data_IF_178653815622
#
_entry.id   IF_178653815622
#
_cell.length_a   1.000
_cell.length_b   1.000
_cell.length_c   1.000
_cell.angle_alpha   90.00
_cell.angle_beta   90.00
_cell.angle_gamma   90.00
#
_symmetry.space_group_name_H-M   'P 1'
#
loop_
_entity.id
_entity.type
_entity.pdbx_description
1 polymer ?
#
# COMPACT_ATOMS: atom_id res chain seq x y z
N UNK A 1 -60.30 63.89 -70.03
CA UNK A 1 -60.76 62.84 -68.98
C UNK A 1 -59.36 62.13 -69.38
N UNK A 2 -58.42 61.90 -68.59
CA UNK A 2 -57.44 61.22 -68.32
C UNK A 2 -56.62 60.93 -66.72
N UNK A 3 -56.61 60.32 -65.79
CA UNK A 3 -56.00 60.12 -64.24
C UNK A 3 -54.46 59.73 -64.24
N UNK A 4 -53.61 60.75 -64.34
CA UNK A 4 -52.59 60.35 -62.95
C UNK A 4 -51.76 58.61 -63.20
N UNK A 5 -50.67 58.83 -63.62
CA UNK A 5 -49.34 58.74 -63.02
C UNK A 5 -48.85 57.49 -62.21
N UNK A 6 -47.47 56.85 -62.26
CA UNK A 6 -46.94 56.09 -61.61
C UNK A 6 -47.04 55.59 -60.40
N UNK A 7 -46.83 54.07 -60.62
CA UNK A 7 -46.57 52.78 -59.54
C UNK A 7 -44.62 53.20 -58.88
N UNK A 8 -44.87 53.41 -57.70
CA UNK A 8 -43.75 53.00 -57.56
C UNK A 8 -43.49 51.33 -56.59
N UNK A 9 -42.91 50.99 -56.79
CA UNK A 9 -42.31 50.11 -55.89
C UNK A 9 -41.20 50.20 -54.83
N UNK A 10 -41.99 49.60 -53.63
CA UNK A 10 -41.27 49.01 -52.63
C UNK A 10 -41.93 48.60 -51.25
N UNK A 11 -42.33 47.54 -51.14
CA UNK A 11 -42.59 47.14 -50.14
C UNK A 11 -42.43 45.45 -50.24
N UNK A 12 -41.45 45.55 -50.34
CA UNK A 12 -40.83 43.95 -49.27
C UNK A 12 -40.99 43.95 -47.86
N UNK A 13 -41.71 43.14 -47.69
CA UNK A 13 -41.94 42.65 -46.21
C UNK A 13 -42.85 42.89 -45.82
N UNK A 14 -43.89 41.76 -46.00
CA UNK A 14 -44.66 41.28 -44.71
C UNK A 14 -44.97 40.04 -44.62
N UNK A 15 -44.36 39.12 -45.01
CA UNK A 15 -44.63 37.87 -44.48
C UNK A 15 -44.44 37.77 -42.89
N UNK A 16 -45.20 38.16 -41.98
CA UNK A 16 -44.65 38.18 -40.42
C UNK A 16 -45.56 36.84 -40.21
N UNK A 17 -44.81 35.85 -40.23
CA UNK A 17 -44.61 34.23 -38.91
C UNK A 17 -45.92 34.80 -37.76
N UNK A 18 -46.98 34.47 -38.07
CA UNK A 18 -48.24 34.03 -37.21
C UNK A 18 -47.07 33.40 -36.16
N UNK A 19 -46.06 34.05 -35.38
CA UNK A 19 -45.83 32.90 -34.27
C UNK A 19 -47.31 32.77 -32.94
N UNK A 20 -47.50 31.74 -32.97
CA UNK A 20 -49.05 31.62 -32.14
C UNK A 20 -47.78 31.53 -30.90
N UNK A 21 -48.24 32.51 -30.04
CA UNK A 21 -47.22 32.94 -28.72
C UNK A 21 -48.09 32.03 -28.05
N UNK A 22 -47.57 30.80 -27.12
CA UNK A 22 -47.79 29.86 -26.42
C UNK A 22 -48.24 30.52 -25.22
N UNK A 23 -49.47 30.46 -24.51
CA UNK A 23 -49.16 31.21 -23.08
C UNK A 23 -47.93 30.94 -21.82
N UNK A 24 -47.46 31.11 -21.25
CA UNK A 24 -46.58 30.90 -20.31
C UNK A 24 -46.78 29.72 -19.44
N UNK A 25 -47.34 30.05 -19.16
CA UNK A 25 -48.48 29.11 -18.29
C UNK A 25 -47.90 27.47 -19.16
N UNK A 26 -48.28 27.46 -20.38
CA UNK A 26 -48.21 26.25 -21.04
C UNK A 26 -46.80 25.54 -20.95
N UNK A 27 -46.06 26.69 -21.73
CA UNK A 27 -44.35 26.07 -21.48
C UNK A 27 -43.66 26.12 -20.07
N UNK A 28 -44.45 26.51 -18.84
CA UNK A 28 -43.93 25.90 -17.82
C UNK A 28 -44.49 24.73 -17.42
N UNK A 29 -45.64 24.29 -17.45
CA UNK A 29 -46.30 22.70 -17.81
C UNK A 29 -45.42 21.80 -17.87
N UNK A 30 -45.22 22.20 -19.61
CA UNK A 30 -43.89 21.28 -20.18
C UNK A 30 -43.18 21.45 -19.83
N UNK A 31 -42.18 22.69 -19.39
CA UNK A 31 -40.82 22.28 -18.39
C UNK A 31 -41.42 21.67 -17.02
N UNK A 32 -42.05 21.76 -16.01
CA UNK A 32 -42.24 20.83 -14.84
C UNK A 32 -42.21 19.30 -15.26
N UNK A 33 -43.00 19.31 -16.53
CA UNK A 33 -43.18 17.36 -16.86
C UNK A 33 -42.27 16.43 -17.66
N UNK A 34 -41.06 18.01 -18.41
CA UNK A 34 -39.83 16.87 -18.50
C UNK A 34 -39.10 16.94 -17.45
N UNK A 35 -39.19 17.70 -16.25
CA UNK A 35 -38.26 17.43 -15.39
C UNK A 35 -38.64 16.88 -14.68
N UNK A 36 -39.38 16.52 -14.59
CA UNK A 36 -40.43 15.21 -13.78
C UNK A 36 -40.60 13.97 -14.17
N UNK A 37 -40.58 13.75 -15.49
CA UNK A 37 -40.23 12.70 -16.72
C UNK A 37 -38.58 12.17 -16.30
N UNK A 38 -37.39 12.77 -16.76
CA UNK A 38 -36.46 13.38 -16.90
C UNK A 38 -35.76 13.03 -15.93
N UNK A 39 -36.38 13.48 -14.51
CA UNK A 39 -36.00 12.95 -12.82
C UNK A 39 -36.03 11.75 -12.73
N UNK A 40 -37.28 11.08 -13.20
CA UNK A 40 -38.16 10.05 -12.62
C UNK A 40 -37.35 8.74 -13.48
N UNK A 41 -37.03 8.89 -14.84
CA UNK A 41 -36.46 8.13 -15.69
C UNK A 41 -34.89 8.24 -15.62
N UNK A 42 -34.29 9.45 -15.09
CA UNK A 42 -32.90 9.31 -14.45
C UNK A 42 -32.52 8.39 -13.52
N UNK A 43 -33.65 8.59 -11.99
CA UNK A 43 -33.81 8.05 -11.39
C UNK A 43 -33.84 6.15 -11.38
N UNK A 44 -34.71 5.92 -12.22
CA UNK A 44 -34.46 4.60 -12.56
C UNK A 44 -33.33 3.84 -13.28
N UNK A 45 -32.99 4.68 -14.20
CA UNK A 45 -31.57 4.50 -14.67
C UNK A 45 -30.10 4.03 -13.72
N UNK A 46 -30.19 5.07 -12.51
CA UNK A 46 -29.12 5.26 -11.88
C UNK A 46 -29.27 4.57 -10.19
N UNK A 47 -30.48 3.67 -10.54
CA UNK A 47 -30.66 2.53 -9.44
C UNK A 47 -29.51 1.51 -9.89
N UNK A 48 -28.43 1.25 -8.65
CA UNK A 48 -27.23 0.27 -8.90
C UNK A 48 -28.08 -0.98 -8.96
N UNK A 49 -27.57 -2.24 -9.65
CA UNK A 49 -28.31 -3.37 -10.45
C UNK A 49 -27.77 -3.94 -9.19
N UNK A 50 -28.78 -5.33 -8.96
CA UNK A 50 -28.37 -6.58 -8.38
C UNK A 50 -26.35 -6.44 -8.14
N UNK A 51 -25.56 -6.66 -9.05
CA UNK A 51 -24.79 -6.85 -9.47
C UNK A 51 -23.93 -5.75 -8.68
N UNK A 52 -24.42 -4.22 -8.83
CA UNK A 52 -23.46 -3.34 -8.04
C UNK A 52 -23.46 -3.41 -6.83
N UNK A 53 -24.34 -3.59 -5.88
CA UNK A 53 -24.36 -4.05 -4.91
C UNK A 53 -23.53 -5.01 -4.24
N UNK A 54 -23.76 -5.94 -5.20
CA UNK A 54 -23.07 -7.06 -4.64
C UNK A 54 -21.39 -7.01 -5.06
N UNK A 55 -20.79 -6.52 -5.64
CA UNK A 55 -19.71 -5.68 -6.04
C UNK A 55 -19.02 -5.23 -4.70
N UNK A 56 -20.12 -3.96 -4.23
CA UNK A 56 -19.73 -2.94 -3.29
C UNK A 56 -19.96 -4.04 -1.87
N UNK A 57 -20.66 -4.95 -1.57
CA UNK A 57 -20.55 -5.73 -0.45
C UNK A 57 -19.48 -6.79 -0.19
N UNK A 58 -18.57 -6.99 -1.38
CA UNK A 58 -17.64 -7.89 -1.52
C UNK A 58 -16.58 -6.69 -1.10
N UNK A 59 -16.59 -5.95 -1.91
CA UNK A 59 -15.18 -4.89 -1.67
C UNK A 59 -15.21 -4.35 0.00
N UNK A 60 -16.71 -4.27 0.91
CA UNK A 60 -16.32 -3.96 2.19
C UNK A 60 -16.39 -5.06 3.37
N UNK A 61 -16.53 -6.57 2.53
CA UNK A 61 -16.17 -7.39 3.04
C UNK A 61 -14.42 -7.69 3.28
N UNK A 62 -13.64 -7.52 2.03
CA UNK A 62 -12.48 -7.52 1.75
C UNK A 62 -11.95 -6.25 2.43
N UNK A 63 -11.95 -5.34 2.61
CA UNK A 63 -11.41 -4.48 3.06
C UNK A 63 -11.57 -4.56 4.72
N UNK A 64 -12.29 -5.35 5.28
CA UNK A 64 -12.57 -5.80 6.53
C UNK A 64 -11.17 -6.66 6.97
N UNK A 65 -11.31 -7.90 5.85
CA UNK A 65 -10.47 -8.70 6.27
C UNK A 65 -8.80 -8.10 5.76
N UNK A 66 -9.01 -7.35 4.85
CA UNK A 66 -6.93 -7.03 4.53
C UNK A 66 -7.46 -5.95 5.77
N UNK A 67 -7.68 -5.33 6.18
CA UNK A 67 -7.35 -4.87 8.02
C UNK A 67 -6.70 -5.64 8.61
N UNK A 68 -7.48 -6.60 9.15
CA UNK A 68 -6.94 -7.51 9.88
C UNK A 68 -6.19 -8.11 9.66
N UNK A 69 -5.62 -8.76 8.47
CA UNK A 69 -4.68 -9.56 7.79
C UNK A 69 -3.31 -8.39 8.33
N UNK A 70 -3.52 -7.25 7.65
CA UNK A 70 -2.41 -5.73 8.05
C UNK A 70 -1.98 -5.94 9.44
N UNK A 71 -2.85 -6.57 10.57
CA UNK A 71 -2.63 -6.38 11.71
C UNK A 71 -1.75 -7.89 12.42
N UNK A 72 -2.33 -8.52 11.86
CA UNK A 72 -1.83 -9.67 11.98
C UNK A 72 -0.31 -9.60 11.59
N UNK A 73 -0.13 -9.17 10.20
CA UNK A 73 1.51 -9.01 9.82
C UNK A 73 2.40 -8.33 10.55
N UNK A 74 1.77 -6.54 11.00
CA UNK A 74 2.41 -5.78 12.02
C UNK A 74 2.81 -6.37 13.06
N UNK A 75 1.55 -7.22 13.42
CA UNK A 75 2.12 -8.05 15.18
C UNK A 75 3.45 -8.90 14.73
N UNK A 76 3.36 -10.04 13.97
CA UNK A 76 4.02 -11.11 13.20
C UNK A 76 5.27 -10.79 13.51
N UNK A 77 5.59 -9.40 12.66
CA UNK A 77 6.63 -8.65 12.14
C UNK A 77 7.22 -7.58 13.26
N UNK A 78 6.39 -7.43 14.03
CA UNK A 78 7.04 -6.81 15.51
C UNK A 78 7.60 -7.68 16.31
N UNK A 79 6.93 -9.10 16.67
CA UNK A 79 7.41 -9.67 17.12
C UNK A 79 9.35 -10.31 16.82
N UNK A 80 9.04 -10.59 15.30
CA UNK A 80 10.45 -10.55 14.65
C UNK A 80 11.34 -9.84 14.63
N UNK A 81 11.04 -8.96 14.10
CA UNK A 81 12.34 -7.39 14.58
C UNK A 81 12.51 -7.11 16.24
N UNK A 82 11.77 -8.00 17.68
CA UNK A 82 12.43 -7.77 18.74
C UNK A 82 13.57 -8.94 18.88
N UNK A 83 12.93 -10.43 18.27
CA UNK A 83 13.90 -11.60 18.24
C UNK A 83 15.37 -11.14 17.26
N UNK A 84 14.90 -10.33 16.15
CA UNK A 84 16.12 -10.02 15.08
C UNK A 84 17.06 -9.14 15.82
N UNK A 85 16.66 -8.16 16.35
CA UNK A 85 17.30 -6.91 16.92
C UNK A 85 17.97 -7.58 18.50
N UNK A 86 18.08 -8.47 19.06
CA UNK A 86 18.64 -9.33 20.14
C UNK A 86 19.55 -9.90 19.48
N UNK A 87 19.35 -11.15 18.60
CA UNK A 87 20.12 -11.92 17.67
C UNK A 87 21.59 -10.80 17.33
N UNK A 88 21.00 -9.84 16.61
CA UNK A 88 22.08 -8.68 15.83
C UNK A 88 22.83 -7.72 16.97
N UNK A 89 22.59 -7.74 17.63
CA UNK A 89 23.36 -7.32 18.98
C UNK A 89 24.29 -8.09 19.13
N UNK A 90 24.36 -9.30 19.50
CA UNK A 90 25.21 -10.53 20.30
C UNK A 90 25.35 -10.72 18.58
N UNK A 91 25.54 -11.03 17.67
CA UNK A 91 26.10 -11.18 16.09
C UNK A 91 27.07 -9.76 15.70
N UNK A 92 26.82 -8.77 15.89
CA UNK A 92 27.19 -7.58 15.79
C UNK A 92 28.61 -7.42 16.08
N UNK A 93 28.25 -7.52 17.51
CA UNK A 93 29.30 -8.19 18.56
C UNK A 93 30.54 -8.67 18.20
N UNK A 94 30.29 -10.10 18.06
CA UNK A 94 30.99 -10.85 17.39
C UNK A 94 31.90 -11.03 16.22
N UNK A 95 30.88 -10.25 15.13
CA UNK A 95 31.78 -9.52 13.87
C UNK A 95 32.80 -8.43 14.23
N UNK A 96 32.43 -7.22 14.98
CA UNK A 96 33.55 -6.22 15.84
C UNK A 96 34.59 -7.02 16.05
N UNK A 97 35.15 -7.86 16.77
CA UNK A 97 35.72 -8.60 17.55
C UNK A 97 36.44 -9.85 16.94
N UNK A 98 36.42 -10.03 15.82
CA UNK A 98 36.92 -10.56 14.82
C UNK A 98 37.34 -12.05 15.69
N UNK A 99 36.68 -12.07 16.74
CA UNK A 99 37.12 -13.27 17.25
C UNK A 99 36.41 -14.72 17.00
N UNK A 100 36.68 -16.00 17.30
CA UNK A 100 35.15 -16.89 17.02
C UNK A 100 34.11 -17.10 17.83
N UNK A 101 33.03 -16.87 17.53
CA UNK A 101 32.09 -17.07 18.43
C UNK A 101 31.94 -18.31 19.04
N UNK A 102 31.45 -18.49 20.26
CA UNK A 102 31.05 -19.90 21.00
C UNK A 102 30.27 -20.79 19.67
N UNK A 103 30.44 -22.26 20.07
CA UNK A 103 29.73 -22.83 18.56
C UNK A 103 27.90 -23.06 18.92
N UNK A 104 27.91 -23.41 20.06
CA UNK A 104 26.57 -22.76 20.84
C UNK A 104 25.83 -21.61 20.77
N UNK A 105 26.64 -20.98 20.62
CA UNK A 105 25.27 -19.47 20.34
C UNK A 105 25.59 -19.33 18.78
N UNK A 106 26.40 -19.86 18.27
CA UNK A 106 26.16 -19.50 16.89
C UNK A 106 25.05 -20.62 16.39
N UNK A 107 24.63 -21.86 16.39
CA UNK A 107 23.63 -22.78 16.79
C UNK A 107 22.21 -22.28 17.05
N UNK A 108 22.71 -21.44 18.64
CA UNK A 108 21.24 -20.73 19.30
C UNK A 108 20.80 -19.79 17.49
N UNK A 109 21.79 -18.93 17.74
CA UNK A 109 21.32 -17.82 16.19
C UNK A 109 20.45 -18.75 14.77
N UNK A 110 20.99 -19.50 14.57
CA UNK A 110 20.80 -19.86 13.49
C UNK A 110 19.57 -21.15 13.52
N UNK A 111 19.17 -21.40 14.91
CA UNK A 111 17.91 -21.68 15.73
C UNK A 111 16.89 -21.00 15.50
N UNK A 112 16.49 -19.64 16.33
CA UNK A 112 16.28 -18.59 16.28
C UNK A 112 16.01 -17.94 14.38
N UNK A 113 16.62 -17.84 13.79
CA UNK A 113 16.55 -17.58 12.19
C UNK A 113 16.05 -18.65 11.66
N UNK A 114 15.78 -19.73 11.99
CA UNK A 114 15.33 -20.85 11.05
C UNK A 114 13.32 -20.80 11.82
N UNK A 115 13.50 -20.19 13.33
CA UNK A 115 12.42 -20.24 13.89
C UNK A 115 11.47 -19.39 12.98
N UNK A 116 12.00 -17.99 12.57
CA UNK A 116 11.60 -16.82 12.52
C UNK A 116 11.23 -16.69 10.84
N UNK A 117 12.07 -18.00 9.76
CA UNK A 117 11.69 -17.87 8.65
C UNK A 117 10.08 -18.95 8.79
N UNK A 118 10.10 -20.00 9.52
CA UNK A 118 8.99 -20.79 9.32
C UNK A 118 8.22 -20.41 10.13
N UNK A 119 7.62 -19.17 11.05
CA UNK A 119 6.79 -18.03 11.44
C UNK A 119 6.35 -17.47 10.21
N UNK A 120 7.08 -17.05 9.29
CA UNK A 120 6.68 -16.29 7.82
C UNK A 120 6.80 -16.79 6.74
N UNK A 121 6.46 -18.08 6.60
CA UNK A 121 6.41 -18.98 5.76
C UNK A 121 5.17 -19.13 5.36
N UNK A 122 4.25 -19.27 5.94
CA UNK A 122 2.86 -19.64 6.28
C UNK A 122 1.76 -18.32 6.40
N UNK A 123 0.94 -17.83 5.51
CA UNK A 123 0.02 -17.04 6.14
C UNK A 123 -0.95 -16.87 4.35
N UNK A 124 -2.46 -16.73 4.92
CA UNK A 124 -3.16 -16.59 4.09
C UNK A 124 -2.77 -15.43 3.00
N UNK A 125 -3.06 -15.25 1.38
CA UNK A 125 -3.08 -14.21 0.70
C UNK A 125 -4.12 -12.89 1.01
N UNK A 126 -3.51 -11.76 1.25
CA UNK A 126 -4.03 -10.89 1.12
C UNK A 126 -4.21 -10.17 -0.01
N UNK A 127 -4.75 -8.18 0.24
CA UNK A 127 -4.12 -7.35 -0.79
C UNK A 127 -2.96 -7.49 -1.18
N UNK A 128 -2.77 -7.11 -2.79
CA UNK A 128 -1.59 -7.13 -3.35
C UNK A 128 -0.34 -6.65 -2.59
N UNK A 129 -0.53 -4.81 -1.78
CA UNK A 129 0.53 -4.30 -0.99
C UNK A 129 0.88 -5.04 0.29
N UNK A 130 0.04 -5.62 1.11
CA UNK A 130 -0.35 -6.61 2.21
C UNK A 130 0.53 -7.75 1.79
N UNK A 131 0.77 -8.58 0.57
CA UNK A 131 1.45 -9.57 -0.07
C UNK A 131 2.70 -9.09 -0.44
N UNK A 132 3.29 -7.79 -0.77
CA UNK A 132 4.09 -7.61 -1.14
C UNK A 132 5.22 -6.84 0.41
N UNK A 133 4.50 -6.45 1.43
CA UNK A 133 5.29 -6.25 2.08
C UNK A 133 5.55 -7.64 3.03
N UNK A 134 4.98 -9.04 2.73
CA UNK A 134 4.70 -9.90 3.95
C UNK A 134 6.17 -10.33 2.84
N UNK A 135 6.07 -10.64 1.44
CA UNK A 135 7.04 -11.35 1.10
C UNK A 135 8.36 -10.57 1.11
N UNK A 136 8.69 -9.26 1.30
CA UNK A 136 9.65 -8.23 1.34
C UNK A 136 10.65 -8.50 2.91
N UNK A 137 9.41 -8.97 3.90
CA UNK A 137 9.85 -9.71 5.20
C UNK A 137 10.58 -10.84 5.01
N UNK A 138 9.80 -11.86 4.54
CA UNK A 138 10.02 -13.07 4.55
C UNK A 138 11.34 -13.25 3.69
N UNK A 139 11.76 -12.28 2.85
CA UNK A 139 12.89 -12.41 2.10
C UNK A 139 13.98 -12.00 2.66
N UNK A 140 14.32 -10.77 3.82
CA UNK A 140 15.24 -10.31 4.57
C UNK A 140 15.46 -11.28 5.62
N UNK A 141 14.19 -11.84 6.38
CA UNK A 141 14.42 -13.02 7.33
C UNK A 141 15.32 -14.24 6.71
N UNK A 142 14.67 -14.72 5.46
CA UNK A 142 15.58 -15.29 4.69
C UNK A 142 17.36 -14.92 4.67
N UNK A 143 17.30 -13.96 3.91
CA UNK A 143 18.90 -13.26 3.78
C UNK A 143 19.08 -13.25 5.27
N UNK A 144 18.76 -12.93 6.31
CA UNK A 144 19.41 -12.93 7.71
C UNK A 144 20.07 -14.52 8.13
N UNK A 145 19.11 -15.29 7.58
CA UNK A 145 19.31 -16.65 8.15
C UNK A 145 20.73 -17.28 7.32
N UNK A 146 20.68 -16.84 6.12
CA UNK A 146 21.91 -17.14 5.11
C UNK A 146 23.01 -16.32 5.60
N UNK A 147 23.12 -15.45 5.80
CA UNK A 147 24.46 -14.47 6.71
C UNK A 147 24.88 -14.93 8.44
N UNK A 148 23.81 -15.56 8.70
CA UNK A 148 23.67 -16.39 10.24
C UNK A 148 24.98 -17.68 9.92
N UNK A 149 24.29 -18.42 8.49
CA UNK A 149 24.89 -19.79 8.19
C UNK A 149 26.03 -19.42 7.72
N UNK A 150 26.65 -18.34 6.61
CA UNK A 150 27.56 -17.83 6.05
C UNK A 150 28.85 -17.91 7.46
N UNK A 151 28.25 -17.16 8.24
CA UNK A 151 28.82 -16.77 9.69
C UNK A 151 29.61 -18.02 10.41
N UNK A 152 28.85 -19.00 10.12
CA UNK A 152 29.03 -20.62 10.71
C UNK A 152 30.26 -21.20 9.99
N UNK A 153 29.43 -20.89 8.42
CA UNK A 153 30.98 -21.57 7.65
C UNK A 153 32.25 -20.71 7.64
N UNK A 154 32.14 -19.46 8.24
CA UNK A 154 33.41 -18.99 7.98
C UNK A 154 34.32 -19.10 9.62
N UNK A 155 33.55 -19.26 10.33
CA UNK A 155 34.18 -19.87 11.30
C UNK A 155 35.00 -21.36 11.51
N UNK A 156 33.85 -22.39 10.86
CA UNK A 156 34.15 -23.91 10.76
C UNK A 156 35.40 -24.04 9.87
N UNK A 157 35.92 -22.84 8.93
CA UNK A 157 36.53 -22.40 7.60
C UNK A 157 38.12 -22.51 7.99
N UNK A 158 39.03 -22.38 7.10
CA UNK A 158 40.74 -22.11 7.05
C UNK A 158 40.59 -20.44 7.75
N UNK A 159 41.61 -20.39 8.91
CA UNK A 159 41.77 -19.27 9.63
C UNK A 159 42.14 -18.52 8.31
N UNK A 160 42.74 -18.46 7.48
CA UNK A 160 43.51 -17.49 6.58
C UNK A 160 42.54 -17.31 5.60
N UNK A 161 41.33 -17.65 5.08
CA UNK A 161 40.07 -17.38 4.72
C UNK A 161 39.19 -16.41 5.48
N UNK A 162 38.84 -16.79 6.34
CA UNK A 162 38.05 -15.93 7.79
C UNK A 162 37.63 -14.37 7.78
N UNK A 163 39.12 -14.05 7.25
CA UNK A 163 39.02 -12.68 7.48
C UNK A 163 38.20 -11.89 6.35
N UNK A 164 38.47 -12.55 4.99
CA UNK A 164 37.28 -12.44 4.06
C UNK A 164 35.95 -12.41 3.70
N UNK A 165 36.12 -14.03 4.56
CA UNK A 165 34.65 -14.44 4.77
C UNK A 165 33.69 -13.63 5.65
N UNK A 166 33.98 -13.17 6.77
CA UNK A 166 34.11 -12.43 7.48
C UNK A 166 33.18 -10.80 7.03
N UNK A 167 34.02 -10.30 6.06
CA UNK A 167 33.56 -9.02 5.03
C UNK A 167 32.62 -9.24 4.14
N UNK A 168 32.54 -10.19 3.71
CA UNK A 168 31.36 -10.96 2.82
C UNK A 168 29.99 -11.27 4.17
N UNK A 169 29.96 -11.89 5.31
CA UNK A 169 28.96 -11.71 6.07
C UNK A 169 28.71 -10.48 6.71
N UNK A 170 29.58 -9.50 6.84
CA UNK A 170 28.84 -7.97 7.03
C UNK A 170 28.53 -7.30 6.37
N UNK A 171 28.83 -7.70 4.56
CA UNK A 171 28.06 -7.20 3.32
C UNK A 171 26.56 -8.01 3.61
N UNK A 172 26.33 -8.97 3.59
CA UNK A 172 25.22 -10.15 3.69
C UNK A 172 24.15 -9.28 4.48
N UNK A 173 24.75 -8.99 5.85
CA UNK A 173 24.05 -8.20 6.85
C UNK A 173 23.46 -7.15 6.42
N UNK A 174 24.67 -6.37 6.35
CA UNK A 174 23.68 -4.76 5.29
C UNK A 174 22.78 -4.95 4.23
N UNK A 175 23.29 -5.97 3.46
CA UNK A 175 21.82 -6.17 2.15
C UNK A 175 20.44 -6.46 3.43
N UNK A 176 20.69 -8.19 4.45
CA UNK A 176 19.42 -8.42 4.67
C UNK A 176 18.68 -7.11 5.54
N UNK A 177 19.53 -6.04 5.95
CA UNK A 177 18.76 -5.27 6.89
C UNK A 177 18.29 -4.33 5.96
N UNK A 178 18.73 -3.91 5.07
CA UNK A 178 18.15 -2.62 3.91
C UNK A 178 17.17 -2.89 3.61
N UNK A 179 16.85 -4.55 2.87
CA UNK A 179 15.30 -5.37 2.49
C UNK A 179 14.15 -5.25 3.89
N UNK A 180 15.19 -5.65 4.97
CA UNK A 180 13.97 -5.41 6.03
C UNK A 180 13.35 -3.95 6.01
N UNK A 181 14.06 -2.93 6.04
CA UNK A 181 14.00 -1.48 6.27
C UNK A 181 12.90 -1.11 5.01
N UNK A 182 13.05 -2.10 3.61
CA UNK A 182 12.25 -1.54 2.44
C UNK A 182 10.41 -2.31 2.84
N UNK A 183 10.84 -3.49 2.97
CA UNK A 183 9.75 -4.03 3.79
C UNK A 183 8.82 -2.93 4.88
N UNK A 184 9.77 -2.70 6.16
CA UNK A 184 9.20 -1.90 6.96
C UNK A 184 8.86 -1.04 6.47
N UNK A 185 9.22 0.32 5.48
CA UNK A 185 8.13 1.45 4.85
C UNK A 185 7.01 1.21 4.17
N UNK A 186 7.03 -0.38 3.56
CA UNK A 186 6.04 -0.73 2.79
C UNK A 186 5.38 -1.10 4.22
N UNK A 187 5.19 -1.96 4.76
CA UNK A 187 4.65 -1.85 6.14
C UNK A 187 3.78 -0.41 6.93
N UNK A 188 4.53 0.18 6.98
CA UNK A 188 4.39 1.76 7.42
C UNK A 188 2.96 1.96 6.57
N UNK A 189 3.49 2.39 5.69
CA UNK A 189 2.44 2.98 4.41
C UNK A 189 1.02 2.13 4.43
N UNK A 190 1.02 0.93 4.55
CA UNK A 190 -0.76 -0.12 4.39
C UNK A 190 -1.01 -0.07 5.81
N UNK A 191 -0.63 0.57 7.16
CA UNK A 191 -0.97 1.06 8.19
C UNK A 191 -1.69 2.15 8.42
N UNK A 192 -1.24 3.38 7.79
CA UNK A 192 -1.57 4.13 7.47
C UNK A 192 -2.88 4.42 6.43
N UNK A 193 -2.44 3.98 5.18
CA UNK A 193 -3.89 3.87 4.19
C UNK A 193 -4.86 3.03 5.18
N UNK A 194 -4.84 1.94 5.99
CA UNK A 194 -5.74 1.36 6.23
C UNK A 194 -6.59 1.76 8.32
N UNK A 195 -5.91 3.16 7.91
CA UNK A 195 -5.94 3.94 8.85
C UNK A 195 -5.98 3.60 11.12
N UNK A 196 -4.59 2.65 10.95
CA UNK A 196 -3.90 1.66 11.86
C UNK A 196 -2.97 2.81 12.50
N UNK A 197 -3.16 3.58 11.98
CA UNK A 197 -1.21 4.66 12.40
C UNK A 197 0.13 4.23 12.06
N UNK A 198 1.10 5.07 12.14
CA UNK A 198 2.48 4.32 11.65
C UNK A 198 2.91 3.08 12.68
N UNK A 199 3.69 2.48 12.21
CA UNK A 199 4.45 1.34 12.27
C UNK A 199 6.16 1.63 12.40
N UNK A 200 6.63 1.59 13.82
CA UNK A 200 7.82 2.09 13.17
C UNK A 200 8.75 0.48 13.61
N UNK A 201 8.39 -0.43 12.98
CA UNK A 201 9.36 -2.00 12.81
C UNK A 201 10.42 -2.20 12.19
N UNK A 202 11.55 -1.37 12.23
CA UNK A 202 12.34 -0.44 11.42
C UNK A 202 13.52 -1.59 12.61
N UNK A 203 14.91 -1.97 12.36
CA UNK A 203 15.89 -2.55 13.31
C UNK A 203 16.81 -1.93 13.72
N UNK A 204 17.15 -1.74 15.32
CA UNK A 204 18.10 -1.06 15.72
C UNK A 204 19.67 -0.97 14.91
N UNK A 205 19.72 0.59 14.73
CA UNK A 205 20.60 1.23 13.99
C UNK A 205 20.79 1.23 12.38
N UNK A 206 18.87 1.51 11.73
CA UNK A 206 18.66 1.68 10.68
C UNK A 206 17.66 2.65 10.99
N UNK A 207 17.27 3.28 11.90
CA UNK A 207 16.24 4.00 12.34
C UNK A 207 17.13 5.29 12.31
N UNK A 208 16.73 6.07 10.75
CA UNK A 208 16.91 7.53 10.15
C UNK A 208 16.33 9.00 11.49
N UNK A 209 15.61 8.41 12.78
CA UNK A 209 14.92 9.00 13.43
C UNK A 209 16.21 9.89 14.40
N UNK A 210 15.49 11.35 14.05
CA UNK A 210 16.24 12.32 14.93
C UNK A 210 15.41 12.08 16.46
N UNK A 211 16.27 11.99 17.54
CA UNK A 211 15.94 11.66 18.99
C UNK A 211 14.89 13.12 19.03
N UNK A 212 13.04 12.15 19.17
CA UNK A 212 12.33 12.91 19.64
C UNK A 212 12.72 14.11 20.88
N UNK A 213 13.11 14.84 20.44
CA UNK A 213 13.18 15.95 21.94
C UNK A 213 12.08 15.87 22.54
N UNK A 214 11.68 15.05 23.84
CA UNK A 214 10.60 15.84 24.47
C UNK A 214 11.44 16.36 25.48
N UNK A 215 11.67 17.51 25.81
CA UNK A 215 11.91 18.55 26.65
C UNK A 215 10.90 18.71 27.50
N UNK A 216 10.92 17.65 28.96
CA UNK A 216 9.97 18.17 29.73
C UNK A 216 10.71 19.57 30.77
#
# INVERSE_FOLDING_TARGET
MSRKTGKPSYVRQAQAEQTRRMPLTVVIVLVVVAALVGGLSGFLIARPDSTTRAVEELKAQEAVRDKQQIQELTAAVGDSQKAINTLLTAFDGALEKGQPADAAMVQGWQTTMRQLVAKLAESPSGATATNVARGGFRGAVNDFALTVDLFAAAQAGPEAQRPGLIEIVKRSRTGAATAWSVAAAQLDQINVDAGLGHQHVYLTGQGGGEPEGHTD
#
